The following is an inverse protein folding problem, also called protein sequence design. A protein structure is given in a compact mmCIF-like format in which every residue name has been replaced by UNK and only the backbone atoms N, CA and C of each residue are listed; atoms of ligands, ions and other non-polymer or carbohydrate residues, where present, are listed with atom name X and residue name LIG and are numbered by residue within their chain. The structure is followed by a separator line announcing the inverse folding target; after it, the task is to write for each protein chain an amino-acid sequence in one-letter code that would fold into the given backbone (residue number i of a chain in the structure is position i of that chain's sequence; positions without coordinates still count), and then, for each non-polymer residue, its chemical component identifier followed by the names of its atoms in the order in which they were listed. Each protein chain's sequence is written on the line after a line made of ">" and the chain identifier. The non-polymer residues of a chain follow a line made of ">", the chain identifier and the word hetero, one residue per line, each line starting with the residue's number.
data_IF_898813817321
#
_entry.id   IF_898813817321
#
_cell.length_a   1.000
_cell.length_b   1.000
_cell.length_c   1.000
_cell.angle_alpha   90.00
_cell.angle_beta   90.00
_cell.angle_gamma   90.00
#
_symmetry.space_group_name_H-M   'P 1'
#
loop_
_entity.id
_entity.type
_entity.pdbx_description
1 polymer ?
#
# COMPACT_ATOMS: atom_id res chain seq x y z
N UNK A 1 10.47 11.19 3.65
CA UNK A 1 10.07 9.58 4.27
C UNK A 1 10.03 9.28 2.73
N UNK A 2 10.52 8.52 2.74
CA UNK A 2 10.87 7.15 1.42
C UNK A 2 9.52 6.82 1.88
N UNK A 3 9.17 6.11 0.41
CA UNK A 3 7.95 4.99 -0.05
C UNK A 3 7.64 4.12 0.85
N UNK A 4 8.70 3.56 1.49
CA UNK A 4 8.64 2.29 2.59
C UNK A 4 8.18 2.94 4.47
N UNK A 5 8.71 3.48 4.58
CA UNK A 5 8.57 4.59 5.58
C UNK A 5 6.60 5.43 5.74
N UNK A 6 6.58 5.53 4.35
CA UNK A 6 5.02 6.10 4.10
C UNK A 6 4.00 5.08 4.58
N UNK A 7 4.73 3.80 3.69
CA UNK A 7 3.31 2.48 3.64
C UNK A 7 3.58 2.17 4.61
N UNK A 8 4.71 1.81 5.75
CA UNK A 8 4.38 1.38 6.92
C UNK A 8 3.48 2.16 7.93
N UNK A 9 3.91 3.73 7.87
CA UNK A 9 2.96 5.03 8.54
C UNK A 9 1.59 4.74 8.08
N UNK A 10 1.33 4.78 7.11
CA UNK A 10 0.10 4.67 6.56
C UNK A 10 -0.81 2.78 6.72
N UNK A 11 0.09 2.01 6.79
CA UNK A 11 -0.65 0.53 7.09
C UNK A 11 -0.79 0.16 8.64
N UNK A 12 0.08 1.23 9.89
CA UNK A 12 -0.46 1.29 11.00
C UNK A 12 -1.61 1.83 11.37
N UNK A 13 -1.86 2.80 10.74
CA UNK A 13 -3.52 3.35 10.45
C UNK A 13 -4.09 3.09 9.81
N UNK A 14 -4.08 1.18 9.66
CA UNK A 14 -5.34 0.45 8.89
C UNK A 14 -6.09 -0.49 10.22
N UNK A 15 -7.14 -0.87 9.53
CA UNK A 15 -7.93 -2.00 10.46
C UNK A 15 -7.16 -3.05 10.51
N UNK A 16 -7.27 -3.74 11.88
CA UNK A 16 -6.46 -4.88 12.19
C UNK A 16 -6.68 -5.75 11.56
N UNK A 17 -7.33 -6.32 10.64
CA UNK A 17 -7.72 -7.17 10.39
C UNK A 17 -7.00 -7.08 8.91
N UNK A 18 -7.30 -6.01 8.09
CA UNK A 18 -6.06 -5.69 6.92
C UNK A 18 -4.65 -5.61 6.63
N UNK A 19 -4.29 -5.22 8.35
CA UNK A 19 -3.15 -5.36 8.99
C UNK A 19 -2.12 -6.47 8.59
N UNK A 20 -3.25 -7.87 9.20
CA UNK A 20 -2.54 -8.95 10.02
C UNK A 20 -2.30 -9.80 8.54
N UNK A 21 -3.15 -9.82 7.46
CA UNK A 21 -3.15 -9.94 6.29
C UNK A 21 -2.19 -9.57 5.35
N UNK A 22 -1.37 -7.93 5.28
CA UNK A 22 -0.69 -8.00 4.57
C UNK A 22 0.84 -7.31 5.26
N UNK A 23 0.80 -7.86 6.26
CA UNK A 23 2.45 -7.99 7.29
C UNK A 23 3.35 -8.89 6.92
N UNK A 24 3.16 -9.75 5.90
CA UNK A 24 4.35 -10.36 5.21
C UNK A 24 4.54 -9.91 3.55
N UNK A 25 3.80 -9.41 3.02
CA UNK A 25 4.03 -8.41 2.08
C UNK A 25 4.70 -7.51 2.23
N UNK A 26 4.34 -6.50 3.47
CA UNK A 26 5.56 -5.41 3.84
C UNK A 26 7.36 -6.11 3.99
N UNK A 27 7.29 -7.07 4.51
CA UNK A 27 8.32 -7.67 4.59
C UNK A 27 9.04 -8.43 3.62
N UNK A 28 8.42 -8.88 2.87
CA UNK A 28 9.08 -8.92 1.36
C UNK A 28 9.50 -7.77 0.32
N UNK A 29 8.40 -6.89 0.41
CA UNK A 29 9.04 -5.16 0.23
C UNK A 29 10.34 -4.60 0.93
N UNK A 30 9.97 -4.88 1.99
CA UNK A 30 11.79 -4.26 2.90
C UNK A 30 12.79 -4.66 2.55
N UNK A 31 12.63 -6.53 2.12
CA UNK A 31 13.72 -6.85 1.85
C UNK A 31 13.90 -6.83 0.57
N UNK A 32 13.69 -6.71 -0.30
CA UNK A 32 13.49 -6.10 -1.83
C UNK A 32 14.46 -4.96 -2.02
N UNK A 33 14.28 -3.81 -1.18
CA UNK A 33 14.79 -2.32 -0.94
C UNK A 33 15.95 -3.04 -0.51
N UNK A 34 16.43 -3.49 0.62
CA UNK A 34 17.67 -3.99 0.88
C UNK A 34 18.52 -4.43 -0.17
N UNK A 35 17.79 -5.36 -1.17
CA UNK A 35 19.00 -6.13 -2.06
C UNK A 35 19.46 -5.56 -3.20
N UNK A 36 19.12 -4.21 -3.40
CA UNK A 36 20.00 -3.28 -3.95
C UNK A 36 20.01 -3.63 -5.96
N UNK A 37 18.59 -4.10 -6.04
CA UNK A 37 18.65 -3.93 -7.67
C UNK A 37 18.45 -2.95 -8.36
N UNK A 38 19.48 -2.94 -9.21
CA UNK A 38 19.42 -1.65 -9.88
C UNK A 38 18.44 -1.45 -11.22
N UNK A 39 17.24 -2.55 -11.32
CA UNK A 39 15.75 -2.66 -11.24
C UNK A 39 14.57 -1.81 -10.61
N UNK A 40 15.06 -1.33 -9.23
CA UNK A 40 14.60 -0.76 -8.42
C UNK A 40 13.32 -0.32 -7.79
N UNK A 41 13.14 1.18 -9.13
CA UNK A 41 13.11 2.13 -8.33
C UNK A 41 11.15 1.20 -9.09
N UNK A 42 11.07 1.22 -10.64
CA UNK A 42 9.89 0.82 -11.32
C UNK A 42 8.81 -0.71 -10.52
N UNK A 43 10.29 -1.08 -10.08
CA UNK A 43 9.77 -2.44 -9.15
C UNK A 43 9.00 -1.84 -8.11
N UNK A 44 9.72 -1.30 -7.07
CA UNK A 44 9.39 -0.61 -6.01
C UNK A 44 7.85 0.09 -6.22
N UNK A 45 7.74 0.74 -6.89
CA UNK A 45 6.25 1.49 -7.75
C UNK A 45 5.36 0.16 -7.82
N UNK A 46 5.54 -0.31 -8.19
CA UNK A 46 5.01 -1.52 -8.60
C UNK A 46 4.19 -2.74 -7.04
N UNK A 47 5.41 -2.60 -6.48
CA UNK A 47 5.06 -3.40 -5.18
C UNK A 47 4.40 -2.30 -4.46
N UNK A 48 4.84 -1.17 -4.35
CA UNK A 48 3.90 -0.17 -3.76
C UNK A 48 2.54 -0.09 -4.05
N UNK A 49 1.98 0.28 -5.18
CA UNK A 49 0.75 -0.09 -5.82
C UNK A 49 0.22 -1.35 -5.63
N UNK A 50 0.55 -2.48 -5.33
CA UNK A 50 -0.25 -3.87 -5.66
C UNK A 50 -0.55 -3.87 -4.09
N UNK A 51 0.58 -3.01 -3.15
CA UNK A 51 -0.29 -3.34 -1.46
C UNK A 51 -1.64 -2.43 -1.65
N UNK A 52 -1.81 -1.37 -2.35
CA UNK A 52 -3.07 -0.69 -1.87
C UNK A 52 -4.05 -1.04 -3.33
N UNK A 53 -3.80 -1.57 -3.71
CA UNK A 53 -4.84 -2.66 -4.74
C UNK A 53 -5.50 -3.85 -3.33
N UNK A 54 -4.21 -4.13 -3.14
CA UNK A 54 -4.88 -5.47 -1.82
C UNK A 54 -6.19 -4.46 -1.21
N UNK A 55 -5.79 -2.96 -0.62
CA UNK A 55 -6.68 -2.52 0.61
C UNK A 55 -7.79 -2.33 -0.23
N UNK A 56 -7.83 -1.96 -1.60
CA UNK A 56 -9.24 -1.45 -2.42
C UNK A 56 -10.10 -2.70 -2.49
N UNK A 57 -9.44 -3.92 -2.91
CA UNK A 57 -10.35 -5.24 -2.88
C UNK A 57 -10.54 -5.49 -1.39
N UNK A 58 -9.88 -5.22 -0.35
CA UNK A 58 -10.34 -5.22 1.24
C UNK A 58 -11.55 -4.67 1.22
N UNK A 59 -11.52 -3.07 0.58
CA UNK A 59 -12.67 -2.52 0.87
C UNK A 59 -14.17 -2.71 0.31
N UNK A 60 -13.92 -3.24 -1.22
CA UNK A 60 -15.02 -3.68 -1.38
C UNK A 60 -15.73 -4.93 -1.24
N UNK A 61 -14.67 -5.45 -0.98
CA UNK A 61 -14.89 -6.84 -0.34
C UNK A 61 -16.33 -7.06 1.11
N UNK A 62 -15.51 -5.53 1.58
CA UNK A 62 -16.26 -5.54 2.94
C UNK A 62 -18.03 -4.87 2.90
N UNK A 63 -17.83 -4.19 1.43
CA UNK A 63 -19.24 -3.14 1.08
C UNK A 63 -19.94 -4.35 -0.22
N UNK A 64 -19.35 -5.30 -0.03
CA UNK A 64 -20.03 -6.20 -1.03
C UNK A 64 -20.01 -5.50 -2.85
N UNK A 65 -19.31 -5.02 -3.09
CA UNK A 65 -19.09 -4.06 -4.19
C UNK A 65 -17.95 -5.09 -5.03
N UNK A 66 -18.65 -5.06 -6.16
CA UNK A 66 -17.62 -5.93 -7.25
C UNK A 66 -16.55 -4.97 -7.83
N UNK A 67 -15.08 -5.80 -8.54
CA UNK A 67 -14.06 -4.70 -8.79
C UNK A 67 -13.61 -5.81 -9.80
N UNK A 68 -12.64 -4.91 -10.51
CA UNK A 68 -11.92 -5.60 -11.56
C UNK A 68 -10.48 -5.29 -11.00
N UNK A 69 -9.84 -6.09 -10.84
CA UNK A 69 -8.08 -6.46 -10.55
C UNK A 69 -7.38 -5.46 -10.90
N UNK A 70 -7.38 -5.53 -13.15
CA UNK A 70 -6.73 -5.19 -13.47
C UNK A 70 -6.98 -3.33 -13.71
N UNK A 71 -8.41 -3.24 -13.75
CA UNK A 71 -8.97 -1.81 -13.17
C UNK A 71 -7.97 -0.88 -12.20
N UNK A 72 -7.88 -1.65 -11.18
CA UNK A 72 -7.44 -1.38 -9.86
C UNK A 72 -5.72 -1.27 -10.50
N UNK A 73 -5.37 -1.71 -10.96
CA UNK A 73 -3.78 -2.39 -11.55
C UNK A 73 -3.56 -0.37 -12.34
N UNK A 74 -4.52 -0.11 -13.34
CA UNK A 74 -4.29 0.94 -13.83
C UNK A 74 -4.12 2.35 -13.43
N UNK A 75 -4.40 2.25 -12.02
CA UNK A 75 -4.18 3.43 -11.18
C UNK A 75 -2.68 3.67 -10.84
N UNK A 76 -2.83 5.30 -11.15
CA UNK A 76 -1.34 6.08 -10.90
C UNK A 76 -0.46 5.46 -9.43
N UNK A 77 0.55 5.44 -9.84
CA UNK A 77 1.61 5.16 -8.63
C UNK A 77 1.15 6.32 -7.71
N UNK A 78 1.26 7.78 -8.16
CA UNK A 78 1.14 9.18 -7.78
C UNK A 78 -0.02 9.35 -6.76
N UNK A 79 -1.20 8.49 -6.98
CA UNK A 79 -2.52 8.31 -6.80
C UNK A 79 -2.55 7.54 -5.62
N UNK A 80 -1.77 6.47 -5.58
CA UNK A 80 -1.53 5.76 -4.27
C UNK A 80 -1.22 6.35 -3.67
N UNK A 81 0.18 6.77 -3.72
CA UNK A 81 0.99 7.73 -2.90
C UNK A 81 0.51 8.91 -1.92
N UNK A 82 -0.53 9.55 -2.86
CA UNK A 82 -1.62 10.49 -2.25
C UNK A 82 -2.53 9.68 -1.52
N UNK A 83 -2.72 8.79 -1.31
CA UNK A 83 -3.62 8.06 -0.73
C UNK A 83 -3.02 7.50 0.46
N UNK A 84 -1.79 7.33 0.66
CA UNK A 84 -0.68 6.72 1.61
C UNK A 84 -0.53 7.72 2.64
N UNK A 85 -0.57 9.53 2.04
CA UNK A 85 0.18 10.56 2.94
C UNK A 85 -1.46 10.55 3.20
N UNK A 86 -2.34 10.70 2.52
CA UNK A 86 -3.86 11.36 3.44
C UNK A 86 -4.27 10.06 4.55
N UNK A 87 -3.57 8.57 4.40
CA UNK A 87 -3.99 8.07 5.61
C UNK A 87 -3.05 8.09 6.21
N UNK A 88 -2.05 8.15 6.31
CA UNK A 88 -0.81 8.94 7.41
C UNK A 88 -0.76 9.51 7.75
N UNK A 89 -1.39 10.78 7.28
CA UNK A 89 -2.16 12.05 7.83
C UNK A 89 -2.92 12.57 8.68
N UNK A 90 -3.85 11.70 8.58
CA UNK A 90 -5.31 11.83 9.31
C UNK A 90 -5.19 10.70 10.35
N UNK A 91 -4.17 10.06 10.50
CA UNK A 91 -3.67 9.49 11.98
C UNK A 91 -2.88 9.93 12.71
N UNK A 92 -2.65 11.22 12.32
CA UNK A 92 -2.17 12.44 13.43
C UNK A 92 -3.00 13.15 14.06
N UNK A 93 -3.93 13.17 13.25
CA UNK A 93 -5.05 14.74 13.50
C UNK A 93 -6.16 14.04 14.78
N UNK A 94 -6.23 12.65 15.22
CA UNK A 94 -6.87 11.91 16.12
C UNK A 94 -5.97 12.10 17.59
N UNK A 95 -5.36 12.13 17.99
CA UNK A 95 -3.85 12.11 18.85
C UNK A 95 -4.23 13.17 19.63
#
# INVERSE_FOLDING_TARGET
>A
MNDYDLLKKAHNSLPKEYKEVMVPYLKSYAAFLVSGGTESEQRAMDLFKQYWVGYKIYLYQQKNKDFDYWDLRKVSYETYRELALKIASNNVANK
#
